data_IF_072737064784
#
_entry.id   IF_072737064784
#
_cell.length_a   1.000
_cell.length_b   1.000
_cell.length_c   1.000
_cell.angle_alpha   90.00
_cell.angle_beta   90.00
_cell.angle_gamma   90.00
#
_symmetry.space_group_name_H-M   'P 1'
#
loop_
_entity.id
_entity.type
_entity.pdbx_description
1 polymer ?
#
# COMPACT_ATOMS: atom_id res chain seq x y z
N UNK A 1 13.88 -36.21 5.46
CA UNK A 1 14.22 -35.21 4.82
C UNK A 1 13.31 -33.99 3.98
N UNK A 2 12.78 -33.02 4.64
CA UNK A 2 11.89 -32.26 4.18
C UNK A 2 12.42 -31.30 3.37
N UNK A 3 12.77 -31.91 1.99
CA UNK A 3 12.98 -30.65 0.52
C UNK A 3 11.52 -29.85 0.57
N UNK A 4 11.63 -28.50 1.72
CA UNK A 4 10.96 -27.47 1.53
C UNK A 4 11.01 -27.20 -0.46
N UNK A 5 9.77 -27.47 -1.00
CA UNK A 5 10.09 -27.00 -2.59
C UNK A 5 10.46 -25.62 -2.62
N UNK A 6 11.02 -25.15 -4.00
CA UNK A 6 11.59 -23.83 -3.89
C UNK A 6 10.38 -22.94 -4.56
N UNK A 7 10.14 -21.65 -4.09
CA UNK A 7 8.90 -20.80 -4.50
C UNK A 7 9.22 -20.98 -5.66
N UNK A 8 7.93 -20.71 -6.40
CA UNK A 8 7.78 -20.63 -8.06
C UNK A 8 8.68 -19.31 -8.14
N UNK A 9 9.38 -19.30 -9.00
CA UNK A 9 10.24 -18.37 -9.36
C UNK A 9 9.38 -17.03 -10.27
N UNK A 10 8.22 -17.67 -11.15
CA UNK A 10 7.64 -16.89 -11.66
C UNK A 10 6.61 -16.15 -10.94
N UNK A 11 6.48 -16.08 -9.61
CA UNK A 11 5.39 -15.78 -8.82
C UNK A 11 5.67 -14.21 -8.40
N UNK A 12 7.18 -13.34 -8.28
CA UNK A 12 7.52 -12.51 -7.91
C UNK A 12 9.33 -12.63 -8.36
N UNK A 13 9.57 -11.24 -8.26
CA UNK A 13 11.06 -10.87 -8.30
C UNK A 13 11.71 -11.57 -7.62
N UNK A 14 10.98 -11.31 -6.09
CA UNK A 14 11.61 -11.69 -4.95
C UNK A 14 11.63 -13.20 -4.67
N UNK A 15 10.50 -13.93 -5.23
CA UNK A 15 10.77 -15.68 -5.74
C UNK A 15 11.69 -15.74 -6.76
N UNK A 16 11.89 -14.93 -7.40
CA UNK A 16 13.21 -15.54 -8.84
C UNK A 16 14.58 -15.25 -7.81
N UNK A 17 14.69 -14.03 -7.33
CA UNK A 17 15.84 -14.03 -6.24
C UNK A 17 16.35 -15.26 -5.43
N UNK A 18 14.94 -15.80 -4.47
CA UNK A 18 15.32 -16.77 -3.71
C UNK A 18 15.46 -18.07 -4.23
N UNK A 19 15.06 -18.58 -5.53
CA UNK A 19 15.13 -19.34 -6.09
C UNK A 19 16.45 -19.49 -6.70
N UNK A 20 16.51 -18.09 -7.39
CA UNK A 20 18.36 -18.09 -8.12
C UNK A 20 19.37 -18.43 -6.79
N UNK A 21 19.31 -17.87 -6.04
CA UNK A 21 19.78 -17.80 -4.63
C UNK A 21 20.47 -19.34 -4.03
N UNK A 22 19.34 -20.49 -4.03
CA UNK A 22 19.49 -21.90 -4.38
C UNK A 22 20.04 -22.52 -5.23
N UNK A 23 19.39 -22.03 -6.40
CA UNK A 23 20.35 -22.30 -7.92
C UNK A 23 21.47 -22.45 -7.77
N UNK A 24 21.98 -21.39 -6.99
CA UNK A 24 23.75 -20.68 -7.87
C UNK A 24 24.33 -21.60 -6.03
N UNK A 25 23.76 -21.46 -5.13
CA UNK A 25 24.07 -22.21 -3.91
C UNK A 25 24.68 -23.76 -4.73
N UNK A 26 23.59 -24.12 -4.93
CA UNK A 26 23.54 -25.73 -5.38
C UNK A 26 24.74 -26.43 -6.36
N UNK A 27 24.86 -25.24 -7.69
CA UNK A 27 25.37 -25.18 -8.57
C UNK A 27 26.69 -25.49 -8.00
N UNK A 28 27.18 -24.64 -6.86
CA UNK A 28 28.36 -24.66 -6.92
C UNK A 28 28.48 -25.61 -5.12
N UNK A 29 27.87 -26.32 -4.80
CA UNK A 29 27.54 -27.64 -3.73
C UNK A 29 28.10 -26.83 -2.64
N UNK A 30 27.84 -25.52 -2.13
CA UNK A 30 27.78 -25.25 -1.58
C UNK A 30 26.83 -25.59 -0.18
N UNK A 31 26.90 -25.44 1.09
CA UNK A 31 25.80 -26.00 2.38
C UNK A 31 25.40 -24.26 2.62
N UNK A 32 23.99 -24.60 3.29
CA UNK A 32 23.42 -23.14 3.79
C UNK A 32 24.40 -22.29 4.89
N UNK A 33 24.94 -23.44 5.63
CA UNK A 33 26.40 -22.52 6.64
C UNK A 33 27.59 -21.82 6.12
N UNK A 34 28.15 -22.22 4.69
CA UNK A 34 28.56 -21.80 3.99
C UNK A 34 28.15 -20.25 3.28
N UNK A 35 27.14 -20.31 2.67
CA UNK A 35 26.69 -19.31 2.62
C UNK A 35 26.56 -18.28 4.04
N UNK A 36 25.72 -19.01 4.45
CA UNK A 36 25.52 -17.82 5.83
C UNK A 36 26.83 -17.11 6.29
N UNK A 37 28.14 -17.95 6.85
CA UNK A 37 29.44 -17.50 6.72
C UNK A 37 29.77 -16.27 5.82
N UNK A 38 29.87 -16.25 4.79
CA UNK A 38 29.89 -15.67 3.16
C UNK A 38 28.99 -14.23 3.48
N UNK A 39 27.75 -14.47 3.69
CA UNK A 39 26.71 -13.32 4.35
C UNK A 39 26.74 -12.75 5.42
N UNK A 40 27.76 -13.04 6.38
CA UNK A 40 27.75 -13.08 7.82
C UNK A 40 26.59 -12.83 8.61
N UNK A 41 25.90 -14.12 8.47
CA UNK A 41 24.40 -13.89 9.25
C UNK A 41 24.32 -15.22 9.72
N UNK A 42 23.09 -15.44 10.39
CA UNK A 42 22.73 -17.08 10.74
C UNK A 42 21.80 -18.09 9.26
N UNK A 43 22.58 -19.31 9.84
CA UNK A 43 22.17 -20.42 9.23
C UNK A 43 20.83 -20.52 8.48
N UNK A 44 19.54 -20.19 9.40
CA UNK A 44 18.19 -19.85 9.70
C UNK A 44 17.75 -18.57 8.14
N UNK A 45 18.69 -17.60 8.23
CA UNK A 45 18.33 -16.77 7.82
C UNK A 45 18.36 -16.95 5.98
N UNK A 46 19.61 -18.21 5.65
CA UNK A 46 19.52 -18.43 4.47
C UNK A 46 18.41 -19.23 4.27
N UNK A 47 18.41 -20.07 4.93
CA UNK A 47 16.88 -20.95 4.82
C UNK A 47 15.55 -20.23 4.22
N UNK A 48 15.14 -19.26 4.71
CA UNK A 48 14.56 -18.55 4.86
C UNK A 48 14.26 -17.58 3.85
N UNK A 49 15.63 -16.89 2.91
CA UNK A 49 15.91 -16.26 2.19
C UNK A 49 15.26 -17.15 0.94
N UNK A 50 15.62 -18.28 0.99
CA UNK A 50 15.93 -19.69 -0.16
C UNK A 50 13.93 -20.47 -0.03
N UNK A 51 13.75 -19.57 0.77
CA UNK A 51 12.07 -20.00 1.11
C UNK A 51 11.07 -19.10 0.71
N UNK A 52 11.60 -17.68 0.67
CA UNK A 52 11.17 -16.60 0.21
C UNK A 52 10.54 -16.11 1.25
N UNK A 53 11.31 -16.23 2.56
CA UNK A 53 10.35 -15.61 3.42
C UNK A 53 10.90 -14.39 4.47
N UNK A 54 12.17 -14.13 3.56
CA UNK A 54 12.73 -13.71 3.87
C UNK A 54 13.64 -12.22 2.33
N UNK A 55 13.24 -11.08 2.30
CA UNK A 55 13.76 -10.69 1.47
C UNK A 55 15.42 -10.48 1.92
N UNK A 56 16.48 -10.56 -0.05
CA UNK A 56 18.03 -10.28 0.05
C UNK A 56 18.21 -8.97 -0.10
N UNK A 57 19.12 -8.84 1.35
CA UNK A 57 19.59 -7.17 1.10
C UNK A 57 20.33 -6.65 0.17
N UNK A 58 20.83 -5.93 -0.28
CA UNK A 58 21.34 -5.38 -1.53
C UNK A 58 22.79 -5.42 -0.94
N UNK A 59 23.00 -4.81 -0.17
CA UNK A 59 24.42 -5.23 0.74
C UNK A 59 24.86 -6.93 0.56
N UNK A 60 23.74 -7.69 0.85
CA UNK A 60 24.11 -9.16 0.26
C UNK A 60 24.28 -9.39 -0.81
N UNK A 61 23.53 -9.29 -1.50
CA UNK A 61 23.23 -9.35 -2.89
C UNK A 61 25.00 -8.84 -3.67
N UNK A 62 25.94 -7.77 -3.34
CA UNK A 62 26.27 -7.45 -3.79
C UNK A 62 28.12 -8.06 -3.17
N UNK A 63 27.87 -8.81 -1.99
CA UNK A 63 28.79 -9.90 -1.48
C UNK A 63 29.07 -11.31 -2.82
N UNK A 64 27.11 -11.61 -2.49
CA UNK A 64 27.37 -12.84 -3.44
C UNK A 64 27.69 -12.69 -4.89
N UNK A 65 27.22 -11.27 -5.34
CA UNK A 65 27.93 -11.00 -6.92
C UNK A 65 29.54 -11.28 -6.72
N UNK A 66 30.25 -10.33 -5.45
CA UNK A 66 31.70 -10.37 -5.65
C UNK A 66 32.27 -11.84 -5.65
N UNK A 67 32.06 -12.65 -4.47
CA UNK A 67 31.98 -13.97 -3.92
C UNK A 67 31.85 -15.11 -4.59
N UNK A 68 30.79 -15.06 -5.87
CA UNK A 68 30.14 -15.67 -6.99
C UNK A 68 30.71 -15.56 -8.68
N UNK A 69 31.10 -14.56 -8.39
CA UNK A 69 31.50 -13.52 -9.86
C UNK A 69 30.03 -13.67 -10.68
N UNK A 70 29.32 -13.47 -10.40
CA UNK A 70 27.92 -13.53 -11.08
C UNK A 70 27.61 -12.25 -12.09
N UNK A 71 28.94 -11.19 -12.09
CA UNK A 71 28.61 -10.04 -12.54
C UNK A 71 27.43 -9.26 -12.65
N UNK A 72 26.97 -8.83 -11.22
CA UNK A 72 26.37 -7.68 -10.37
C UNK A 72 24.52 -8.31 -10.67
N UNK A 73 24.43 -9.95 -11.35
CA UNK A 73 23.39 -10.55 -11.27
C UNK A 73 22.55 -10.22 -9.88
N UNK A 74 23.14 -10.65 -8.68
CA UNK A 74 22.23 -10.37 -7.83
C UNK A 74 21.93 -9.28 -7.48
N UNK A 75 22.54 -8.16 -7.21
CA UNK A 75 22.46 -7.18 -7.44
C UNK A 75 21.25 -6.06 -8.47
N UNK A 76 21.29 -6.31 -9.21
CA UNK A 76 20.89 -5.96 -10.80
C UNK A 76 18.57 -6.74 -10.45
N UNK A 77 18.67 -8.27 -9.69
CA UNK A 77 17.72 -8.52 -9.77
C UNK A 77 16.94 -7.83 -8.32
N UNK A 78 18.05 -7.66 -7.28
CA UNK A 78 17.45 -6.88 -6.14
C UNK A 78 16.76 -5.75 -6.37
N UNK A 79 17.52 -4.94 -7.23
CA UNK A 79 17.32 -3.55 -7.79
C UNK A 79 16.14 -3.44 -8.51
N UNK A 80 15.59 -4.69 -9.56
CA UNK A 80 14.31 -4.51 -9.84
C UNK A 80 13.36 -5.38 -9.38
N UNK A 81 13.67 -5.70 -8.20
CA UNK A 81 12.54 -6.23 -7.15
C UNK A 81 11.77 -5.20 -6.07
N UNK A 82 13.29 -4.32 -6.09
CA UNK A 82 12.26 -3.00 -5.55
C UNK A 82 11.90 -1.66 -6.11
N UNK A 83 11.98 -1.88 -7.57
CA UNK A 83 11.00 -1.05 -7.87
C UNK A 83 9.40 -1.92 -8.90
N UNK A 84 9.76 -3.41 -9.00
CA UNK A 84 8.56 -3.55 -9.24
C UNK A 84 7.60 -4.03 -8.41
N UNK A 85 6.47 -4.36 -9.29
CA UNK A 85 5.37 -4.56 -8.60
C UNK A 85 5.33 -5.78 -7.93
N UNK A 86 5.06 -5.88 -6.83
CA UNK A 86 4.78 -6.86 -5.61
C UNK A 86 3.76 -7.46 -5.69
N UNK A 87 3.65 -8.95 -5.93
CA UNK A 87 2.14 -9.46 -6.21
C UNK A 87 1.28 -9.60 -4.70
N UNK A 88 2.18 -9.42 -3.58
CA UNK A 88 1.68 -9.76 -1.75
C UNK A 88 1.51 -8.00 -1.55
N UNK A 89 1.59 -7.25 -2.65
CA UNK A 89 1.21 -5.67 -2.17
C UNK A 89 0.34 -5.24 -1.38
N UNK A 90 -0.58 -6.08 -1.39
CA UNK A 90 -1.87 -5.87 -0.92
C UNK A 90 -2.04 -6.29 0.65
N UNK A 91 -1.39 -7.98 0.43
CA UNK A 91 -1.33 -8.30 1.71
C UNK A 91 -0.56 -7.57 2.84
N UNK A 92 0.92 -7.13 2.54
CA UNK A 92 1.68 -6.04 3.38
C UNK A 92 1.06 -5.23 3.44
N UNK A 93 0.21 -4.35 2.63
CA UNK A 93 -0.17 -2.74 3.10
C UNK A 93 -1.45 -2.94 3.97
N UNK A 94 -2.24 -4.22 3.84
CA UNK A 94 -3.48 -4.40 4.59
C UNK A 94 -2.90 -4.57 6.37
N UNK A 95 -1.32 -5.22 6.25
CA UNK A 95 -0.99 -5.61 7.85
C UNK A 95 -0.35 -4.16 8.36
N UNK A 96 0.12 -3.21 7.50
CA UNK A 96 0.45 -2.28 7.77
C UNK A 96 -0.47 -1.19 8.44
N UNK A 97 -1.77 -1.45 7.11
CA UNK A 97 -3.15 -0.55 7.95
C UNK A 97 -3.44 -1.16 9.25
N UNK A 98 -3.27 -2.18 9.49
CA UNK A 98 -4.29 -2.74 10.40
C UNK A 98 -3.66 -2.36 11.90
N UNK A 99 -1.92 -2.11 11.68
CA UNK A 99 -0.69 -1.38 12.88
C UNK A 99 -0.84 -0.04 12.77
N UNK A 100 -1.16 0.82 12.14
CA UNK A 100 -1.00 1.77 11.72
C UNK A 100 -1.08 3.08 12.99
N UNK A 101 -0.46 3.45 13.30
CA UNK A 101 -0.42 4.96 14.07
C UNK A 101 -0.98 5.96 13.63
N UNK A 102 -0.73 6.32 12.35
CA UNK A 102 -0.88 7.62 11.59
C UNK A 102 -0.84 7.06 10.22
N UNK A 103 -1.94 7.77 9.34
CA UNK A 103 -2.05 7.56 7.84
C UNK A 103 -2.34 8.90 7.33
N UNK A 104 -1.51 9.21 5.89
CA UNK A 104 -1.42 10.13 5.41
C UNK A 104 -2.08 9.38 3.89
N UNK A 105 -3.35 10.18 3.46
CA UNK A 105 -3.92 9.07 2.25
C UNK A 105 -4.40 10.74 1.50
N UNK A 106 -3.72 10.49 0.30
CA UNK A 106 -4.64 11.31 -0.81
C UNK A 106 -5.30 9.83 -1.27
N UNK A 107 -6.49 10.55 -2.16
CA UNK A 107 -7.20 9.72 -3.36
C UNK A 107 -7.71 10.82 -4.10
N UNK A 108 -7.61 10.90 -5.71
CA UNK A 108 -8.34 11.65 -6.61
C UNK A 108 -9.55 10.87 -7.35
N UNK A 109 -9.47 9.60 -6.80
CA UNK A 109 -10.62 8.42 -7.89
C UNK A 109 -11.77 8.40 -7.11
N UNK A 110 -11.33 7.63 -5.95
CA UNK A 110 -12.29 6.88 -4.70
C UNK A 110 -12.44 7.07 -3.65
N UNK A 111 -13.53 7.48 -2.69
CA UNK A 111 -13.26 7.18 -1.80
C UNK A 111 -12.23 6.26 -1.02
N UNK A 112 -11.27 6.28 -0.30
CA UNK A 112 -10.82 5.41 0.40
C UNK A 112 -11.54 4.43 0.88
N UNK A 113 -10.69 3.28 1.06
CA UNK A 113 -11.67 1.85 1.64
C UNK A 113 -12.25 1.91 3.16
N UNK A 114 -11.36 3.05 3.61
CA UNK A 114 -11.35 2.98 5.52
C UNK A 114 -12.94 3.80 5.96
N UNK A 115 -13.00 4.56 4.40
CA UNK A 115 -14.19 5.52 4.64
C UNK A 115 -15.25 5.51 3.77
N UNK A 116 -15.59 4.12 3.13
CA UNK A 116 -16.51 3.75 2.46
C UNK A 116 -17.31 2.92 3.19
N UNK A 117 -18.96 3.25 3.17
CA UNK A 117 -20.20 2.68 3.07
C UNK A 117 -20.19 1.44 2.92
N UNK A 118 -21.06 0.11 3.07
CA UNK A 118 -21.11 -1.35 2.78
C UNK A 118 -21.99 -0.83 1.20
N UNK A 119 -22.48 0.40 0.72
CA UNK A 119 -23.55 -0.02 -0.44
C UNK A 119 -22.81 1.20 -1.23
N UNK A 120 -21.60 1.54 -1.25
CA UNK A 120 -20.68 2.76 -1.90
C UNK A 120 -19.41 1.16 -2.73
N UNK A 121 -19.22 0.24 -1.21
CA UNK A 121 -18.36 -0.75 -1.55
C UNK A 121 -18.84 -1.62 -2.59
N UNK A 122 -19.73 -1.90 -2.46
CA UNK A 122 -20.68 -3.09 -3.20
C UNK A 122 -20.95 -2.76 -4.75
N UNK A 123 -21.12 -1.19 -4.79
CA UNK A 123 -21.30 -0.55 -5.98
C UNK A 123 -20.08 -0.74 -6.73
N UNK A 124 -18.67 -0.47 -6.16
CA UNK A 124 -17.59 -0.36 -6.99
C UNK A 124 -17.13 -2.12 -7.28
N UNK A 125 -17.40 -2.92 -6.53
CA UNK A 125 -17.08 -4.69 -6.66
C UNK A 125 -18.02 -4.65 -7.46
N UNK A 126 -19.37 -4.24 -7.91
CA UNK A 126 -19.65 -4.77 -8.92
C UNK A 126 -19.62 -4.42 -10.12
N UNK A 127 -18.99 -3.10 -10.17
CA UNK A 127 -18.59 -2.59 -11.52
C UNK A 127 -17.41 -3.10 -12.47
N UNK A 128 -16.82 -3.71 -11.17
CA UNK A 128 -15.42 -3.98 -11.23
C UNK A 128 -15.67 -5.64 -11.85
N UNK A 129 -16.94 -6.18 -12.14
CA UNK A 129 -17.37 -7.62 -12.24
C UNK A 129 -17.02 -8.51 -11.28
N UNK A 130 -16.24 -8.42 -9.93
CA UNK A 130 -15.88 -9.08 -9.19
C UNK A 130 -16.56 -10.44 -8.89
N UNK A 131 -16.11 -12.12 -9.30
CA UNK A 131 -16.72 -12.81 -9.23
C UNK A 131 -16.87 -13.43 -7.32
N UNK A 132 -16.05 -12.55 -6.29
CA UNK A 132 -15.83 -13.22 -5.19
C UNK A 132 -16.73 -12.01 -4.38
N UNK A 133 -18.27 -11.28 -4.98
CA UNK A 133 -18.34 -10.03 -4.52
C UNK A 133 -18.37 -9.82 -2.90
N UNK A 134 -19.38 -11.06 -2.42
CA UNK A 134 -19.68 -10.48 -0.84
C UNK A 134 -18.48 -10.88 -0.21
N UNK A 135 -17.51 -11.78 -0.03
CA UNK A 135 -16.24 -12.27 0.55
C UNK A 135 -15.56 -11.18 0.39
N UNK A 136 -15.29 -10.45 -0.21
CA UNK A 136 -14.16 -9.41 -0.70
C UNK A 136 -15.15 -7.86 -0.41
N UNK A 137 -16.30 -7.77 0.06
CA UNK A 137 -17.11 -6.65 0.24
C UNK A 137 -16.87 -7.24 1.91
N UNK A 138 -17.07 -7.83 2.71
CA UNK A 138 -16.92 -8.08 4.18
C UNK A 138 -15.27 -8.30 4.44
N UNK A 139 -14.17 -8.49 3.63
CA UNK A 139 -12.98 -8.30 3.85
C UNK A 139 -12.66 -6.61 3.69
N UNK A 140 -13.34 -6.32 3.20
CA UNK A 140 -13.27 -4.12 2.84
C UNK A 140 -13.55 -3.99 3.98
N UNK A 141 -15.23 -4.28 4.21
CA UNK A 141 -15.69 -3.82 5.63
C UNK A 141 -14.98 -4.27 6.65
N UNK A 142 -14.18 -5.08 6.85
CA UNK A 142 -13.19 -5.60 7.90
C UNK A 142 -12.45 -4.74 8.42
N UNK A 143 -11.36 -4.32 7.43
CA UNK A 143 -10.60 -3.26 7.42
C UNK A 143 -11.07 -2.30 8.43
N UNK A 144 -12.22 -1.70 8.48
CA UNK A 144 -12.40 -0.63 9.31
C UNK A 144 -12.70 -1.00 10.70
N UNK A 145 -12.25 -1.68 11.29
CA UNK A 145 -12.30 -2.11 12.52
C UNK A 145 -10.88 -1.87 12.86
N UNK A 146 -10.42 -1.15 12.29
CA UNK A 146 -8.80 -0.23 12.19
C UNK A 146 -9.07 1.04 13.09
N UNK A 147 -10.36 1.79 12.95
CA UNK A 147 -11.12 3.01 12.96
C UNK A 147 -11.71 3.26 14.46
N UNK A 148 -11.87 1.69 14.95
CA UNK A 148 -12.75 1.84 16.29
C UNK A 148 -11.54 1.07 17.54
N UNK A 149 -10.57 0.42 17.37
CA UNK A 149 -9.95 0.06 18.23
C UNK A 149 -9.02 1.03 19.67
N UNK A 150 -8.84 0.39 20.85
CA UNK A 150 -8.52 1.36 21.84
C UNK A 150 -7.62 2.86 21.65
N UNK A 151 -7.16 2.81 20.18
CA UNK A 151 -6.33 3.71 19.91
C UNK A 151 -6.16 3.81 18.50
N UNK A 152 -7.13 4.59 18.31
CA UNK A 152 -7.45 4.90 16.55
C UNK A 152 -6.35 5.13 16.03
N UNK A 153 -5.90 5.13 14.73
CA UNK A 153 -4.90 5.83 13.99
C UNK A 153 -5.30 7.24 13.87
N UNK A 154 -4.45 8.31 13.50
CA UNK A 154 -4.83 9.66 12.78
C UNK A 154 -4.77 9.47 11.45
N UNK A 155 -5.23 9.98 11.32
CA UNK A 155 -5.64 10.21 9.62
C UNK A 155 -6.23 11.37 8.78
N UNK A 156 -4.88 11.54 7.83
CA UNK A 156 -4.87 12.95 7.71
C UNK A 156 -5.18 12.54 6.13
N UNK A 157 -6.70 13.42 5.54
CA UNK A 157 -6.81 12.75 4.21
C UNK A 157 -7.27 13.84 3.64
N UNK A 158 -6.42 13.76 2.19
CA UNK A 158 -6.89 14.75 1.04
C UNK A 158 -7.75 14.11 0.32
N UNK A 159 -8.84 14.58 -0.38
CA UNK A 159 -9.45 13.80 -1.15
C UNK A 159 -9.85 15.02 -2.23
N UNK A 160 -9.82 14.22 -3.61
CA UNK A 160 -10.52 15.50 -4.78
C UNK A 160 -12.03 15.60 -4.64
N UNK A 161 -12.21 16.71 -5.00
CA UNK A 161 -13.91 17.23 -4.90
C UNK A 161 -14.53 15.98 -6.18
N UNK A 162 -13.76 15.83 -6.83
CA UNK A 162 -14.14 14.28 -7.87
C UNK A 162 -14.62 13.40 -7.30
N UNK A 163 -13.57 13.09 -5.96
CA UNK A 163 -14.27 11.54 -5.24
C UNK A 163 -15.68 11.64 -4.38
N UNK A 164 -16.15 13.10 -3.86
CA UNK A 164 -17.51 13.19 -3.65
C UNK A 164 -18.53 13.48 -4.87
N UNK A 165 -18.42 14.00 -5.84
CA UNK A 165 -19.14 14.08 -7.15
C UNK A 165 -19.78 13.29 -7.83
N UNK A 166 -19.34 12.30 -8.24
CA UNK A 166 -18.72 11.05 -8.94
C UNK A 166 -20.26 10.35 -8.10
N UNK A 167 -21.23 9.59 -9.05
CA UNK A 167 -22.74 9.20 -8.43
C UNK A 167 -22.36 7.64 -8.31
N UNK A 168 -21.49 7.12 -7.64
CA UNK A 168 -21.05 5.52 -7.52
C UNK A 168 -22.34 4.85 -6.69
N UNK A 169 -22.86 4.30 -7.58
CA UNK A 169 -24.20 2.98 -7.08
C UNK A 169 -25.22 4.31 -6.95
N UNK A 170 -25.31 5.41 -7.41
CA UNK A 170 -26.95 6.31 -7.42
C UNK A 170 -26.45 6.90 -6.29
N UNK A 171 -27.49 8.04 -6.47
CA UNK A 171 -28.02 8.87 -5.93
C UNK A 171 -28.05 8.70 -4.15
N UNK A 172 -28.85 7.78 -3.87
CA UNK A 172 -28.95 7.41 -2.68
C UNK A 172 -27.71 6.80 -1.95
N UNK A 173 -26.82 5.88 -2.81
CA UNK A 173 -25.55 5.40 -1.72
C UNK A 173 -24.56 6.80 -2.00
N UNK A 174 -24.69 7.21 -2.72
CA UNK A 174 -23.96 8.31 -2.72
C UNK A 174 -24.05 9.34 -1.38
N UNK A 175 -25.76 10.15 -1.05
CA UNK A 175 -25.91 10.44 -0.34
C UNK A 175 -25.38 9.97 1.48
N UNK A 176 -25.56 8.56 1.55
CA UNK A 176 -25.21 7.53 2.56
C UNK A 176 -24.20 8.01 2.67
N UNK A 177 -23.29 7.74 1.88
CA UNK A 177 -21.84 7.57 1.49
C UNK A 177 -21.42 8.94 2.15
N UNK A 178 -21.82 10.16 2.23
CA UNK A 178 -21.54 11.36 2.12
C UNK A 178 -21.81 11.96 3.57
N UNK A 179 -22.99 11.39 4.09
CA UNK A 179 -23.05 11.19 5.69
C UNK A 179 -22.18 10.59 6.41
N UNK A 180 -21.71 9.71 5.97
CA UNK A 180 -20.69 8.96 6.28
C UNK A 180 -19.66 9.57 6.61
N UNK A 181 -18.92 10.58 5.47
CA UNK A 181 -17.84 11.13 5.13
C UNK A 181 -17.86 12.27 6.43
N UNK A 182 -18.85 12.92 6.66
CA UNK A 182 -19.30 13.90 7.62
C UNK A 182 -19.11 13.46 9.22
N UNK A 183 -19.42 12.32 9.26
CA UNK A 183 -19.41 11.25 10.38
C UNK A 183 -18.42 11.32 10.90
N UNK A 184 -17.52 10.45 10.22
CA UNK A 184 -16.09 10.24 10.27
C UNK A 184 -15.34 11.87 10.38
N UNK A 185 -15.27 12.48 10.10
CA UNK A 185 -14.63 13.93 9.78
C UNK A 185 -14.95 14.62 11.19
N UNK A 186 -16.11 14.18 12.15
CA UNK A 186 -16.36 14.81 13.15
C UNK A 186 -15.30 14.03 14.37
N UNK A 187 -14.84 13.21 13.96
CA UNK A 187 -13.81 12.04 15.35
C UNK A 187 -12.33 13.34 15.28
N UNK A 188 -11.83 13.19 16.75
CA UNK A 188 -10.14 14.12 16.66
C UNK A 188 -9.48 13.56 16.19
N UNK A 189 -9.48 12.62 15.73
CA UNK A 189 -8.13 11.94 15.06
C UNK A 189 -8.46 11.69 13.51
N UNK A 190 -9.49 12.39 12.91
CA UNK A 190 -9.77 12.74 11.52
C UNK A 190 -9.28 13.88 11.05
N UNK A 191 -8.97 14.55 10.33
CA UNK A 191 -8.95 15.40 9.27
C UNK A 191 -9.00 14.62 7.84
N UNK A 192 -10.17 15.51 7.41
CA UNK A 192 -10.94 15.12 6.11
C UNK A 192 -10.51 16.38 5.44
N UNK A 193 -9.58 16.91 4.29
CA UNK A 193 -9.85 18.16 3.49
C UNK A 193 -10.34 17.60 1.91
N UNK A 194 -10.85 18.51 1.53
CA UNK A 194 -11.11 18.35 -0.17
C UNK A 194 -10.43 19.40 -0.78
N UNK A 195 -9.73 18.84 -1.67
CA UNK A 195 -8.85 19.53 -3.05
C UNK A 195 -10.24 19.65 -3.95
N UNK A 196 -10.52 21.33 -3.87
CA UNK A 196 -11.57 21.94 -4.84
C UNK A 196 -11.00 21.72 -6.23
N UNK A 197 -11.76 21.64 -6.76
CA UNK A 197 -11.86 21.68 -8.96
C UNK A 197 -10.87 22.45 -9.22
N UNK A 198 -11.33 23.86 -8.20
CA UNK A 198 -10.50 24.99 -8.96
C UNK A 198 -9.01 25.10 -8.45
N UNK A 199 -8.53 24.48 -7.93
CA UNK A 199 -6.65 24.28 -7.36
C UNK A 199 -6.54 23.57 -8.89
N UNK A 200 -7.00 23.55 -9.48
CA UNK A 200 -6.53 23.20 -11.29
C UNK A 200 -5.20 22.10 -11.03
N UNK A 201 -4.13 22.23 -11.33
CA UNK A 201 -2.96 21.47 -11.60
C UNK A 201 -2.44 21.53 -10.24
N UNK A 202 -2.24 20.10 -9.53
CA UNK A 202 -1.30 19.70 -8.85
C UNK A 202 -0.85 18.50 -8.81
N UNK A 203 -0.16 18.06 -7.72
CA UNK A 203 0.67 16.84 -7.79
C UNK A 203 0.10 15.82 -7.08
N UNK A 204 -1.33 15.79 -7.03
CA UNK A 204 -2.72 14.96 -6.58
C UNK A 204 -2.97 14.08 -8.26
N UNK A 205 -3.19 14.81 -8.98
CA UNK A 205 -3.39 14.57 -10.48
C UNK A 205 -2.58 13.02 -10.71
N UNK A 206 -1.23 12.90 -10.46
CA UNK A 206 -0.70 11.60 -10.79
C UNK A 206 -1.36 10.38 -10.34
N UNK A 207 -2.04 10.01 -9.37
CA UNK A 207 -2.94 8.95 -8.25
C UNK A 207 -2.63 9.21 -7.43
N UNK A 208 -3.54 8.09 -6.60
CA UNK A 208 -3.80 7.94 -5.30
C UNK A 208 -2.15 7.53 -4.59
N UNK A 209 -1.82 8.12 -3.12
CA UNK A 209 -1.09 7.54 -2.69
C UNK A 209 -1.55 7.55 -0.90
N UNK A 210 -0.52 6.61 -0.60
CA UNK A 210 -0.78 6.45 1.30
C UNK A 210 0.61 6.46 1.82
N UNK A 211 0.91 7.03 3.32
CA UNK A 211 2.43 7.07 4.34
C UNK A 211 1.81 6.90 5.52
N UNK A 212 1.66 5.44 5.44
CA UNK A 212 1.50 4.67 7.03
C UNK A 212 2.86 4.71 7.70
N UNK A 213 2.29 5.44 9.22
CA UNK A 213 3.38 5.12 10.07
C UNK A 213 3.04 4.15 11.13
N UNK A 214 4.09 3.27 11.33
CA UNK A 214 4.15 2.30 12.17
C UNK A 214 5.11 2.43 13.33
N UNK A 215 4.93 1.80 14.71
CA UNK A 215 6.06 1.58 15.51
C UNK A 215 7.70 1.75 14.92
N UNK A 216 7.69 0.54 13.66
CA UNK A 216 9.04 0.31 13.10
C UNK A 216 9.36 1.42 12.64
N UNK A 217 8.79 2.65 11.86
CA UNK A 217 8.83 3.28 10.84
C UNK A 217 7.76 3.47 10.23
N UNK A 218 7.86 4.16 8.87
CA UNK A 218 7.33 4.53 7.79
C UNK A 218 7.29 4.08 6.49
N UNK A 219 6.07 3.78 5.83
CA UNK A 219 6.30 2.97 4.55
C UNK A 219 5.39 3.87 3.60
N UNK A 220 5.87 3.89 2.49
CA UNK A 220 5.01 4.63 1.22
C UNK A 220 3.77 3.08 0.62
N UNK A 221 2.90 3.53 0.00
CA UNK A 221 1.74 2.61 -0.80
C UNK A 221 1.70 3.60 -1.56
N UNK A 222 1.49 3.20 -3.03
CA UNK A 222 1.48 4.02 -4.38
C UNK A 222 0.67 2.71 -4.95
N UNK A 223 -0.89 3.50 -5.41
CA UNK A 223 -1.88 2.72 -6.05
C UNK A 223 -1.96 2.73 -7.41
N UNK A 224 -2.01 1.58 -8.51
CA UNK A 224 -1.71 1.52 -9.62
C UNK A 224 -3.27 0.55 -10.32
N UNK A 225 -3.62 0.31 -11.53
CA UNK A 225 -4.77 -0.71 -11.89
C UNK A 225 -3.88 -1.80 -11.84
N UNK A 226 -4.51 -3.25 -11.19
CA UNK A 226 -4.10 -4.14 -11.19
C UNK A 226 -2.76 -4.66 -10.38
N UNK A 227 -2.40 -3.03 -9.41
CA UNK A 227 -1.11 -3.32 -8.77
C UNK A 227 -1.02 -2.55 -8.08
N UNK A 228 0.18 -2.28 -6.90
CA UNK A 228 0.16 -1.50 -6.16
C UNK A 228 2.08 -1.31 -5.84
N UNK A 229 2.70 -0.85 -5.19
CA UNK A 229 4.05 -0.58 -5.02
C UNK A 229 4.03 0.01 -3.88
N UNK A 230 4.86 -0.74 -2.99
CA UNK A 230 5.25 -1.10 -1.47
C UNK A 230 6.45 0.01 -1.29
N UNK A 231 6.95 1.72 -0.87
CA UNK A 231 7.85 2.31 -0.93
C UNK A 231 8.55 1.93 0.62
N UNK A 232 9.32 1.17 0.88
CA UNK A 232 10.59 1.03 1.78
C UNK A 232 11.50 1.97 2.31
N UNK A 233 11.85 2.78 0.85
CA UNK A 233 12.84 3.50 0.50
C UNK A 233 12.70 5.00 1.39
N UNK A 234 13.42 4.90 2.61
CA UNK A 234 13.22 6.31 3.63
C UNK A 234 13.46 7.46 2.56
N UNK A 235 14.10 7.90 1.75
CA UNK A 235 14.03 8.94 0.87
C UNK A 235 12.94 9.62 -0.16
N UNK A 236 11.92 8.46 -0.43
CA UNK A 236 11.13 7.94 -1.42
C UNK A 236 9.97 8.33 -0.51
N UNK A 237 9.80 7.71 0.22
CA UNK A 237 8.72 7.70 2.08
C UNK A 237 8.47 9.67 1.82
N UNK A 238 9.92 9.83 2.09
CA UNK A 238 10.24 11.59 2.22
C UNK A 238 9.39 12.47 1.23
N UNK A 239 9.56 11.90 -0.04
CA UNK A 239 8.97 12.47 -1.32
C UNK A 239 7.45 12.77 -1.18
N UNK A 240 6.93 11.47 -0.71
CA UNK A 240 5.63 11.18 -1.02
C UNK A 240 4.77 12.13 0.23
N UNK A 241 5.60 12.24 1.47
CA UNK A 241 4.97 13.33 2.15
C UNK A 241 5.09 14.51 2.10
N UNK A 242 6.18 15.33 1.40
CA UNK A 242 6.44 16.83 0.48
C UNK A 242 5.23 17.02 -0.39
N UNK A 243 5.02 15.71 -1.34
CA UNK A 243 3.65 15.55 -2.42
C UNK A 243 2.57 15.77 -1.29
N UNK A 244 2.46 15.16 0.00
CA UNK A 244 0.94 15.32 0.29
C UNK A 244 0.96 16.52 1.21
N UNK A 245 2.03 16.85 1.36
CA UNK A 245 2.38 18.81 2.09
C UNK A 245 1.58 19.61 1.04
N UNK A 246 2.44 19.34 -0.51
CA UNK A 246 1.94 20.47 -1.39
C UNK A 246 0.41 20.43 -2.04
N UNK A 247 -0.12 19.36 -2.03
CA UNK A 247 -1.64 18.73 -2.04
C UNK A 247 -2.60 19.62 -1.31
N UNK A 248 -2.02 19.51 0.40
CA UNK A 248 -2.70 19.97 1.29
C UNK A 248 -3.01 21.44 1.22
N UNK A 249 -1.48 22.50 0.68
CA UNK A 249 -1.57 23.37 0.52
C UNK A 249 -2.73 24.40 -0.29
N UNK A 250 -3.12 23.40 -1.11
CA UNK A 250 -4.21 24.01 -2.42
C UNK A 250 -5.48 23.10 -1.77
N UNK A 251 -5.48 22.62 -0.54
CA UNK A 251 -6.73 21.86 0.00
C UNK A 251 -7.55 22.82 1.10
N UNK A 252 -8.65 22.84 1.23
CA UNK A 252 -9.78 23.76 1.74
C UNK A 252 -9.72 23.05 2.97
N UNK A 253 -9.85 24.48 4.07
CA UNK A 253 -9.58 23.98 5.64
C UNK A 253 -10.97 22.54 5.85
N UNK A 254 -10.55 22.18 6.99
CA UNK A 254 -11.79 20.85 7.48
C UNK A 254 -13.15 21.34 7.63
N UNK A 255 -14.02 22.69 7.90
CA UNK A 255 -14.96 22.95 7.62
C UNK A 255 -15.34 23.59 6.56
N UNK A 256 -14.41 23.93 5.80
CA UNK A 256 -14.93 24.09 4.22
C UNK A 256 -15.30 23.34 3.85
N UNK A 257 -14.47 22.15 3.89
CA UNK A 257 -14.36 20.82 3.45
C UNK A 257 -15.49 20.29 3.71
N UNK A 258 -16.23 20.61 5.32
CA UNK A 258 -17.69 19.79 5.60
C UNK A 258 -18.65 20.35 5.13
N UNK A 259 -18.57 21.91 4.74
CA UNK A 259 -19.61 22.43 4.12
C UNK A 259 -19.98 22.10 2.89
N UNK A 260 -18.58 21.75 1.77
CA UNK A 260 -18.88 21.01 0.45
C UNK A 260 -19.52 20.13 0.31
N UNK A 261 -18.83 18.89 1.40
CA UNK A 261 -19.43 17.30 1.42
C UNK A 261 -21.07 18.17 1.81
N UNK A 262 -21.98 18.56 2.53
CA UNK A 262 -23.22 18.83 2.83
C UNK A 262 -23.80 19.26 1.44
N UNK A 263 -23.02 20.33 0.97
CA UNK A 263 -23.71 21.12 -0.06
C UNK A 263 -24.00 19.81 -1.01
N UNK A 264 -22.68 19.05 -1.43
CA UNK A 264 -22.95 18.30 -2.69
C UNK A 264 -24.15 16.92 -1.76
N UNK A 265 -24.09 16.77 -1.26
CA UNK A 265 -24.92 15.77 -0.53
C UNK A 265 -26.13 16.06 -0.64
N UNK A 266 -26.66 17.46 -0.55
CA UNK A 266 -27.90 17.67 -0.97
C UNK A 266 -28.39 17.87 -2.43
N UNK A 267 -27.63 17.67 -3.09
CA UNK A 267 -27.48 17.62 -4.41
C UNK A 267 -28.16 16.10 -5.06
N UNK A 268 -27.39 15.08 -4.63
CA UNK A 268 -27.98 13.88 -4.40
C UNK A 268 -29.74 13.84 -4.61
N UNK A 269 -30.27 13.65 -5.16
CA UNK A 269 -31.51 13.51 -4.97
C UNK A 269 -32.35 12.30 -5.53
#
# INVERSE_FOLDING_TARGET
MNINESPDARSSMWAWIAYSLRFHRMQRGLTGDAVARLLNCARSSISRLENGEAKLEEKQAAVLDEAWNTGNHFSIMVWYARQGHDPTWFKNFTEFEARAERIHNYDGQLIPALFQTPGYARALLESGRNPYLEDDLKKRMARQNVLDRKIPPELWVLLSESVIDIPVGGAEVMREQLAYLLELSMRPNVFLRIVPKSAGAHEGLDGPFKIITVKQGEVGFVEAPNGGRLVLEAAEVRGLKLRFDRIGAVALPVDSSRRLIEQLMESFT
#
